data_IF_648684786707
#
_entry.id   IF_648684786707
#
_cell.length_a   1.000
_cell.length_b   1.000
_cell.length_c   1.000
_cell.angle_alpha   90.00
_cell.angle_beta   90.00
_cell.angle_gamma   90.00
#
_symmetry.space_group_name_H-M   'P 1'
#
loop_
_entity.id
_entity.type
_entity.pdbx_description
1 polymer ?
#
# COMPACT_ATOMS: atom_id res chain seq x y z
N UNK A 1 2.18 -7.97 1.08
CA UNK A 1 2.61 -6.70 0.70
C UNK A 1 4.08 -6.97 1.65
N UNK A 2 5.08 -6.12 1.01
CA UNK A 2 6.63 -6.31 1.47
C UNK A 2 6.74 -4.67 1.88
N UNK A 3 7.02 -3.77 3.35
CA UNK A 3 7.44 -2.87 3.25
C UNK A 3 9.25 -3.03 3.30
N UNK A 4 9.65 -2.10 2.89
CA UNK A 4 11.94 -1.81 2.69
C UNK A 4 11.72 -0.12 3.45
N UNK A 5 12.65 -0.24 3.53
CA UNK A 5 13.68 1.01 3.17
C UNK A 5 13.76 1.84 2.04
N UNK A 6 13.23 3.13 1.68
CA UNK A 6 13.94 3.62 0.54
C UNK A 6 14.52 4.86 1.03
N UNK A 7 15.72 4.94 0.85
CA UNK A 7 16.18 6.15 1.48
C UNK A 7 16.15 6.33 2.97
N UNK A 8 15.92 7.31 3.52
CA UNK A 8 15.12 7.74 4.91
C UNK A 8 13.75 7.52 5.47
N UNK A 9 12.94 6.62 4.18
CA UNK A 9 11.16 6.20 4.07
C UNK A 9 11.05 5.24 4.33
N UNK A 10 9.99 4.32 4.88
CA UNK A 10 9.38 2.92 4.61
C UNK A 10 8.52 3.55 2.76
N UNK A 11 8.50 2.71 2.19
CA UNK A 11 7.92 2.09 0.92
C UNK A 11 7.62 0.50 1.03
N UNK A 12 6.46 0.81 0.60
CA UNK A 12 5.55 -0.86 -0.18
C UNK A 12 5.19 -1.02 -0.88
N UNK A 13 5.61 -2.41 -1.60
CA UNK A 13 5.65 -3.22 -2.60
C UNK A 13 4.56 -4.37 -2.62
N UNK A 14 3.68 -4.25 -3.90
CA UNK A 14 2.47 -5.77 -3.90
C UNK A 14 3.79 -7.01 -3.63
N UNK A 15 4.08 -8.02 -3.48
CA UNK A 15 4.82 -9.04 -3.60
C UNK A 15 3.87 -10.27 -3.20
N UNK A 16 2.49 -10.23 -2.63
CA UNK A 16 2.05 -11.82 -2.63
C UNK A 16 0.47 -11.01 -2.13
N UNK A 17 -0.45 -11.94 -2.50
CA UNK A 17 -2.03 -11.71 -2.43
C UNK A 17 -3.15 -13.08 -2.86
N UNK A 18 -3.97 -13.01 -1.92
CA UNK A 18 -4.66 -14.26 -2.93
C UNK A 18 -5.03 -14.04 -4.30
N UNK A 19 -5.41 -13.27 -4.88
CA UNK A 19 -5.73 -12.85 -6.52
C UNK A 19 -4.08 -13.12 -7.27
N UNK A 20 -3.06 -12.90 -6.67
CA UNK A 20 -2.18 -12.60 -7.25
C UNK A 20 -1.58 -14.25 -7.46
N UNK A 21 -1.43 -15.25 -6.43
CA UNK A 21 -1.49 -16.39 -6.38
C UNK A 21 -2.44 -17.19 -6.93
N UNK A 22 -3.20 -17.03 -7.98
CA UNK A 22 -3.83 -17.03 -8.57
C UNK A 22 -4.17 -17.10 -10.00
N UNK A 23 -3.24 -15.83 -10.27
CA UNK A 23 -3.05 -15.41 -11.38
C UNK A 23 -1.92 -14.08 -11.34
N UNK A 24 -0.27 -15.03 -11.07
CA UNK A 24 0.68 -14.02 -11.16
C UNK A 24 0.52 -12.41 -11.82
N UNK A 25 0.17 -12.97 -13.10
CA UNK A 25 0.08 -11.76 -14.04
C UNK A 25 -1.12 -10.65 -14.20
N UNK A 26 -1.49 -10.73 -12.97
CA UNK A 26 -2.39 -9.10 -12.71
C UNK A 26 -2.17 -8.33 -13.20
N UNK A 27 -2.87 -7.57 -13.77
CA UNK A 27 -2.98 -6.16 -14.48
C UNK A 27 -3.62 -5.01 -13.26
N UNK A 28 -3.27 -3.99 -13.29
CA UNK A 28 -4.05 -3.04 -12.33
C UNK A 28 -4.92 -1.96 -13.31
N UNK A 29 -6.12 -2.98 -13.76
CA UNK A 29 -7.00 -3.11 -14.62
C UNK A 29 -7.78 -1.68 -14.06
N UNK A 30 -8.10 -1.55 -12.64
CA UNK A 30 -8.76 -0.49 -11.77
C UNK A 30 -8.61 0.69 -11.64
N UNK A 31 -7.27 0.79 -12.03
CA UNK A 31 -6.32 2.22 -12.11
C UNK A 31 -7.75 3.40 -12.97
N UNK A 32 -7.64 4.32 -12.24
CA UNK A 32 -8.45 5.52 -13.18
C UNK A 32 -7.63 6.03 -14.42
N UNK A 33 -6.48 6.30 -14.44
CA UNK A 33 -5.52 6.14 -15.74
C UNK A 33 -5.05 4.96 -16.33
N UNK A 34 -6.03 5.14 -17.68
CA UNK A 34 -5.96 4.32 -18.52
C UNK A 34 -4.55 3.89 -18.86
N UNK A 35 -3.41 4.54 -18.96
CA UNK A 35 -2.14 4.44 -18.80
C UNK A 35 -1.59 3.30 -17.98
N UNK A 36 -1.59 3.43 -16.79
CA UNK A 36 -1.46 2.68 -15.65
C UNK A 36 -1.83 1.86 -15.75
N UNK A 37 -2.63 0.93 -16.54
CA UNK A 37 -3.67 -0.39 -16.21
C UNK A 37 -2.69 -1.61 -16.94
N UNK A 38 -1.67 -1.29 -17.94
CA UNK A 38 -1.10 -2.38 -18.14
C UNK A 38 0.17 -2.88 -17.54
N UNK A 39 0.29 -2.41 -16.24
CA UNK A 39 1.21 -2.65 -14.85
C UNK A 39 0.97 -3.47 -14.65
N UNK A 40 2.24 -4.13 -14.54
CA UNK A 40 1.96 -5.46 -13.20
C UNK A 40 1.66 -5.11 -11.76
N UNK A 41 0.85 -5.79 -11.26
CA UNK A 41 0.33 -5.47 -9.33
C UNK A 41 1.52 -6.03 -9.16
N UNK A 42 2.12 -6.99 -9.20
CA UNK A 42 2.99 -7.97 -9.24
C UNK A 42 4.27 -6.73 -8.86
N UNK A 43 5.17 -6.46 -7.71
CA UNK A 43 6.31 -5.70 -7.63
C UNK A 43 5.59 -4.27 -7.51
N UNK A 44 4.73 -4.18 -7.63
CA UNK A 44 3.74 -2.62 -8.12
C UNK A 44 4.12 -1.73 -6.22
N UNK A 45 5.31 -0.81 -6.70
CA UNK A 45 4.91 0.43 -5.55
C UNK A 45 3.89 1.24 -5.00
N UNK A 46 3.44 0.60 -3.83
CA UNK A 46 1.77 1.62 -3.33
C UNK A 46 2.01 2.04 -2.41
N UNK A 47 3.09 1.94 -1.07
CA UNK A 47 3.25 3.09 -0.47
C UNK A 47 4.58 4.08 -0.76
N UNK A 48 4.49 4.86 -0.79
CA UNK A 48 5.98 5.98 -1.05
C UNK A 48 6.00 7.16 0.42
N UNK A 49 7.35 7.20 0.52
CA UNK A 49 7.93 8.22 1.86
C UNK A 49 7.40 8.44 2.73
N UNK A 50 7.06 7.10 3.90
CA UNK A 50 6.47 7.19 5.25
C UNK A 50 7.98 7.13 6.30
N UNK A 51 7.86 8.23 6.72
CA UNK A 51 9.03 8.98 7.78
C UNK A 51 8.32 8.38 8.76
N UNK A 52 9.44 8.89 9.76
CA UNK A 52 8.85 8.26 11.55
C UNK A 52 9.36 7.24 12.38
N UNK A 53 8.73 6.76 13.30
CA UNK A 53 9.16 5.41 13.99
C UNK A 53 9.30 5.62 15.25
N UNK A 54 9.09 4.83 16.27
CA UNK A 54 9.51 3.53 15.72
C UNK A 54 7.92 2.24 15.73
N UNK A 55 6.77 2.93 15.76
CA UNK A 55 5.80 2.70 15.59
C UNK A 55 4.64 3.26 14.70
N UNK A 56 4.68 4.66 14.47
CA UNK A 56 4.00 5.36 13.45
C UNK A 56 4.99 5.78 12.93
N UNK A 57 4.38 5.79 11.38
CA UNK A 57 4.74 6.70 10.10
C UNK A 57 3.95 7.13 9.36
N UNK A 58 4.21 8.28 9.19
CA UNK A 58 3.13 9.35 8.22
C UNK A 58 4.26 9.62 6.88
N UNK A 59 3.42 10.36 5.83
CA UNK A 59 3.66 10.38 5.02
C UNK A 59 2.32 10.03 3.60
N UNK A 60 3.16 9.38 2.37
CA UNK A 60 2.21 8.97 1.53
C UNK A 60 3.13 9.75 -0.34
N UNK A 61 2.58 9.12 -1.15
CA UNK A 61 1.26 8.73 -1.45
C UNK A 61 0.79 7.37 -1.10
N UNK A 62 -0.92 7.11 -1.38
CA UNK A 62 -0.41 5.31 -1.02
C UNK A 62 -1.47 5.10 -2.38
N UNK A 63 -1.33 3.72 -2.74
CA UNK A 63 -2.40 3.46 -3.61
C UNK A 63 -2.85 2.34 -3.32
N UNK A 64 -4.80 1.65 -3.40
CA UNK A 64 -5.10 0.49 -3.66
C UNK A 64 -5.63 -0.14 -5.26
N UNK A 65 -4.83 -0.86 -5.20
CA UNK A 65 -5.55 -1.80 -6.82
C UNK A 65 -6.37 -2.25 -6.81
N UNK A 66 -7.18 -2.84 -5.72
CA UNK A 66 -8.17 -3.24 -5.75
C UNK A 66 -9.45 -2.40 -5.64
N UNK A 67 -9.36 -1.23 -5.45
CA UNK A 67 -10.19 -0.25 -5.64
C UNK A 67 -10.30 0.30 -6.48
N UNK A 68 -8.84 0.97 -7.28
CA UNK A 68 -8.16 2.22 -7.93
C UNK A 68 -7.78 3.19 -7.08
N UNK A 69 -8.32 3.57 -6.08
CA UNK A 69 -8.36 4.93 -5.25
C UNK A 69 -6.77 4.67 -4.80
N UNK A 70 -6.49 5.98 -4.67
CA UNK A 70 -5.25 7.18 -4.32
C UNK A 70 -5.44 7.92 -3.04
N UNK A 71 -4.70 7.69 -1.91
CA UNK A 71 -4.72 8.81 -1.03
C UNK A 71 -3.66 9.93 -0.66
N UNK A 72 -3.54 10.73 -1.10
CA UNK A 72 -2.20 11.54 -1.10
C UNK A 72 -1.02 11.69 0.45
N UNK A 73 -2.08 11.19 1.27
CA UNK A 73 -1.54 10.86 2.49
C UNK A 73 -1.92 9.57 3.48
N UNK A 74 -1.44 9.54 4.67
CA UNK A 74 -1.54 8.51 5.09
C UNK A 74 -0.84 8.22 6.28
N UNK A 75 -1.33 7.06 7.49
CA UNK A 75 -0.72 6.68 8.12
C UNK A 75 -0.45 4.97 8.17
N UNK A 76 1.08 4.63 9.01
CA UNK A 76 0.71 3.22 9.63
C UNK A 76 1.46 3.09 10.64
N UNK A 77 0.50 2.11 11.19
CA UNK A 77 0.69 2.09 12.46
C UNK A 77 1.03 0.74 12.94
N UNK A 78 2.02 0.23 13.98
CA UNK A 78 2.29 -1.28 14.25
C UNK A 78 1.66 -1.24 15.35
N UNK A 79 0.47 -2.06 15.64
CA UNK A 79 -0.22 -2.44 16.18
C UNK A 79 0.13 -3.22 17.31
N UNK A 80 0.91 -4.14 16.90
CA UNK A 80 1.87 -5.01 17.37
C UNK A 80 3.07 -5.49 16.64
N UNK A 81 3.84 -6.65 16.71
CA UNK A 81 5.25 -7.16 16.16
C UNK A 81 4.21 -7.90 14.76
N UNK A 82 3.36 -8.26 14.37
CA UNK A 82 2.94 -8.80 13.46
C UNK A 82 1.71 -8.22 12.68
N UNK A 83 0.88 -7.32 13.26
CA UNK A 83 0.02 -6.49 12.56
C UNK A 83 0.05 -5.20 12.41
N UNK A 84 -0.06 -4.54 11.14
CA UNK A 84 0.45 -3.02 10.82
C UNK A 84 -1.25 -2.71 10.03
N UNK A 85 -1.08 -1.28 10.71
CA UNK A 85 -2.79 -0.89 10.08
C UNK A 85 -2.81 0.34 9.22
N UNK A 86 -2.75 0.17 7.71
CA UNK A 86 -2.63 1.12 6.97
C UNK A 86 -3.84 2.11 6.45
N UNK A 87 -3.76 3.51 7.27
CA UNK A 87 -4.82 4.46 7.33
C UNK A 87 -4.65 5.23 5.92
N UNK A 88 -5.44 5.47 5.09
CA UNK A 88 -5.74 6.54 4.04
C UNK A 88 -6.50 7.39 3.94
N UNK A 89 -6.66 8.38 3.30
CA UNK A 89 -7.98 9.48 3.78
C UNK A 89 -7.62 10.18 1.98
N UNK A 90 -8.78 9.40 1.34
CA UNK A 90 -9.21 9.77 -0.37
C UNK A 90 -10.11 11.64 -0.03
N UNK A 91 -10.49 11.73 1.03
CA UNK A 91 -11.01 12.81 1.50
C UNK A 91 -11.04 13.17 2.78
N UNK A 92 -11.18 14.47 3.02
CA UNK A 92 -11.28 15.49 4.32
C UNK A 92 -12.03 14.41 4.68
N UNK A 93 -13.37 13.66 4.60
CA UNK A 93 -14.06 12.86 5.63
C UNK A 93 -14.13 11.40 5.87
N UNK A 94 -13.29 10.96 4.36
CA UNK A 94 -13.38 9.27 4.02
C UNK A 94 -11.68 8.87 4.01
N UNK A 95 -12.08 8.43 5.62
CA UNK A 95 -10.17 7.60 5.47
C UNK A 95 -11.05 5.83 5.54
N UNK A 96 -10.01 5.40 4.99
CA UNK A 96 -10.37 3.80 5.16
C UNK A 96 -8.89 3.42 5.98
N UNK A 97 -9.19 2.03 6.88
CA UNK A 97 -7.92 1.76 6.88
C UNK A 97 -7.98 0.17 6.77
N UNK A 98 -7.03 -0.62 6.23
CA UNK A 98 -7.04 -1.73 6.70
C UNK A 98 -5.64 -2.44 7.29
N UNK A 99 -6.16 -3.39 7.91
CA UNK A 99 -5.32 -4.74 8.59
C UNK A 99 -4.35 -5.42 7.93
N UNK A 100 -3.10 -4.88 7.68
CA UNK A 100 -1.99 -6.85 7.21
C UNK A 100 -1.45 -7.28 8.36
N UNK A 101 -1.26 -8.31 8.53
CA UNK A 101 -0.59 -9.32 8.86
C UNK A 101 0.51 -9.84 8.37
N UNK A 102 1.66 -9.88 8.83
CA UNK A 102 2.90 -10.26 8.76
C UNK A 102 2.85 -11.57 7.89
N UNK A 103 3.12 -11.57 7.15
CA UNK A 103 3.31 -13.39 6.65
C UNK A 103 4.99 -13.78 7.19
N UNK A 104 5.04 -15.17 7.78
CA UNK A 104 6.05 -15.90 8.42
C UNK A 104 6.60 -16.70 7.55
#
# INVERSE_FOLDING_TARGET
MEIHRCGQALCGRVVDGTPLRANPDQRDIRNGDEALRSRRLMGLRILDGFTGGPREWKGGPLYDPNSGDGAKSGYLTLADRDTLKVKGCIAVFLCRTQTWTRLR
#
